data_IF_171171336671
#
_entry.id   IF_171171336671
#
_cell.length_a   1.000
_cell.length_b   1.000
_cell.length_c   1.000
_cell.angle_alpha   90.00
_cell.angle_beta   90.00
_cell.angle_gamma   90.00
#
_symmetry.space_group_name_H-M   'P 1'
#
loop_
_entity.id
_entity.type
_entity.pdbx_description
1 polymer ?
#
# COMPACT_ATOMS: atom_id res chain seq x y z
N UNK A 1 -5.58 -26.12 12.53
CA UNK A 1 -4.63 -24.94 12.13
C UNK A 1 -4.18 -25.77 11.39
N UNK A 2 -4.47 -25.00 9.80
CA UNK A 2 -4.10 -25.29 8.39
C UNK A 2 -3.61 -23.97 8.02
N UNK A 3 -2.29 -24.20 7.15
CA UNK A 3 -1.34 -23.36 6.66
C UNK A 3 -1.75 -23.56 5.01
N UNK A 4 -2.47 -22.81 4.28
CA UNK A 4 -2.67 -22.50 2.89
C UNK A 4 -1.71 -21.91 2.17
N UNK A 5 -0.95 -23.09 1.80
CA UNK A 5 0.36 -22.51 0.54
C UNK A 5 -0.53 -21.97 -0.75
N UNK A 6 -0.05 -20.84 -1.05
CA UNK A 6 -0.55 -19.91 -2.06
C UNK A 6 0.05 -20.43 -3.07
N UNK A 7 -0.75 -21.08 -4.74
CA UNK A 7 -0.04 -21.53 -6.27
C UNK A 7 0.92 -20.44 -6.58
N UNK A 8 1.95 -20.56 -6.80
CA UNK A 8 2.85 -19.65 -7.75
C UNK A 8 2.32 -20.31 -8.99
N UNK A 9 1.65 -19.78 -10.13
CA UNK A 9 1.61 -20.01 -11.91
C UNK A 9 3.01 -19.83 -11.95
N UNK A 10 3.58 -21.05 -12.67
CA UNK A 10 5.02 -21.38 -13.22
C UNK A 10 4.46 -21.58 -15.11
N UNK A 11 4.91 -20.74 -15.77
CA UNK A 11 4.54 -21.07 -17.11
C UNK A 11 5.55 -22.03 -17.36
N UNK A 12 4.99 -23.06 -17.79
CA UNK A 12 5.90 -24.08 -18.26
C UNK A 12 6.03 -24.12 -19.87
N UNK A 13 7.16 -23.60 -20.20
CA UNK A 13 7.87 -24.43 -21.69
C UNK A 13 8.16 -25.48 -21.50
N UNK A 14 7.25 -26.76 -22.57
CA UNK A 14 7.69 -27.95 -22.63
C UNK A 14 7.75 -28.27 -23.72
N UNK A 15 8.53 -28.65 -24.74
CA UNK A 15 9.09 -29.47 -25.62
C UNK A 15 8.73 -30.06 -27.40
N UNK A 16 9.45 -29.96 -27.70
CA UNK A 16 8.91 -30.67 -28.79
C UNK A 16 10.69 -31.29 -29.49
N UNK A 17 11.42 -32.54 -29.34
CA UNK A 17 12.01 -33.19 -30.06
C UNK A 17 12.95 -32.82 -31.08
N UNK A 18 14.11 -33.76 -31.44
CA UNK A 18 14.73 -35.25 -31.43
C UNK A 18 15.55 -35.33 -32.22
N UNK A 19 16.84 -36.45 -31.56
CA UNK A 19 17.60 -36.80 -32.29
C UNK A 19 19.15 -36.54 -33.34
N UNK A 20 20.20 -36.99 -32.26
CA UNK A 20 21.58 -37.64 -32.86
C UNK A 20 22.03 -37.02 -33.73
N UNK A 21 23.46 -37.26 -33.30
CA UNK A 21 24.78 -38.14 -34.08
C UNK A 21 25.96 -37.12 -34.48
N UNK A 22 26.96 -37.42 -33.88
CA UNK A 22 28.10 -37.03 -34.32
C UNK A 22 28.91 -35.60 -35.13
N UNK A 23 30.15 -35.38 -34.61
CA UNK A 23 31.36 -34.87 -35.29
C UNK A 23 31.29 -33.81 -36.35
N UNK A 24 31.68 -32.52 -35.96
CA UNK A 24 33.01 -32.05 -36.45
C UNK A 24 32.93 -30.67 -36.12
N UNK A 25 34.36 -30.44 -35.92
CA UNK A 25 35.06 -28.81 -35.98
C UNK A 25 34.69 -28.04 -36.90
N UNK A 26 34.04 -26.89 -36.56
CA UNK A 26 34.84 -25.67 -37.00
C UNK A 26 34.14 -24.29 -36.00
N UNK A 27 35.06 -23.70 -36.08
CA UNK A 27 34.81 -21.38 -35.16
C UNK A 27 34.39 -21.53 -36.21
N UNK A 28 32.84 -20.21 -35.66
CA UNK A 28 32.40 -19.37 -35.64
C UNK A 28 32.04 -18.41 -34.59
N UNK A 29 32.26 -16.96 -34.70
CA UNK A 29 32.25 -15.61 -33.96
C UNK A 29 30.96 -15.24 -33.72
N UNK A 30 30.56 -15.52 -31.89
CA UNK A 30 29.39 -15.49 -31.05
C UNK A 30 30.21 -14.44 -31.13
N UNK A 31 29.49 -12.70 -31.05
CA UNK A 31 29.65 -11.74 -30.45
C UNK A 31 29.25 -11.61 -29.22
N UNK A 32 30.27 -11.04 -28.28
CA UNK A 32 29.86 -11.00 -26.65
C UNK A 32 28.71 -9.46 -26.76
N UNK A 33 27.17 -9.94 -27.01
CA UNK A 33 26.31 -9.29 -26.81
C UNK A 33 26.73 -8.50 -24.77
N UNK A 34 26.90 -7.01 -24.58
CA UNK A 34 26.88 -6.40 -23.42
C UNK A 34 25.84 -6.62 -22.99
N UNK A 35 25.37 -7.24 -22.07
CA UNK A 35 24.52 -7.31 -21.11
C UNK A 35 25.02 -6.23 -20.19
N UNK A 36 25.01 -4.82 -20.76
CA UNK A 36 24.82 -3.89 -19.58
C UNK A 36 23.42 -3.69 -19.04
N UNK A 37 23.13 -4.46 -17.84
CA UNK A 37 22.42 -4.65 -17.04
C UNK A 37 22.62 -2.32 -16.70
N UNK A 38 21.65 -1.88 -16.71
CA UNK A 38 22.03 -0.35 -16.47
C UNK A 38 21.76 -0.32 -14.68
N UNK A 39 23.37 -0.47 -14.24
CA UNK A 39 23.19 -0.05 -12.62
C UNK A 39 22.46 1.18 -12.70
N UNK A 40 21.47 1.34 -11.81
CA UNK A 40 20.99 2.10 -11.07
C UNK A 40 21.58 2.39 -9.91
N UNK A 41 22.53 3.36 -10.01
CA UNK A 41 23.38 4.21 -9.85
C UNK A 41 22.40 4.80 -8.58
N UNK A 42 22.31 5.23 -7.20
CA UNK A 42 21.71 5.96 -6.66
C UNK A 42 22.21 7.26 -6.52
N UNK A 43 22.54 7.98 -7.14
CA UNK A 43 23.39 9.25 -7.31
C UNK A 43 22.55 10.39 -6.39
N UNK A 44 23.58 10.44 -5.49
CA UNK A 44 22.94 12.08 -5.17
C UNK A 44 24.12 12.63 -5.44
N UNK A 45 23.76 13.65 -6.25
CA UNK A 45 24.30 14.98 -7.15
C UNK A 45 23.98 16.08 -6.32
N UNK A 46 24.83 16.04 -5.38
CA UNK A 46 24.59 17.70 -5.00
C UNK A 46 25.08 18.69 -6.02
N UNK A 47 24.91 18.46 -7.41
CA UNK A 47 25.23 19.32 -8.59
C UNK A 47 24.20 20.85 -8.72
N UNK A 48 23.92 20.91 -7.61
CA UNK A 48 24.16 22.47 -7.79
C UNK A 48 25.27 23.23 -6.71
N UNK A 49 26.15 24.13 -7.50
CA UNK A 49 26.96 25.23 -6.23
C UNK A 49 26.13 25.31 -5.47
N UNK A 50 26.63 24.55 -4.31
CA UNK A 50 26.20 25.00 -2.93
C UNK A 50 26.00 26.69 -2.64
N UNK A 51 25.03 27.54 -2.94
CA UNK A 51 24.50 28.81 -3.13
C UNK A 51 24.28 29.22 -1.21
N UNK A 52 25.00 30.25 -0.73
CA UNK A 52 24.14 31.10 0.20
C UNK A 52 23.10 31.02 0.83
N UNK A 53 21.98 30.32 -0.22
CA UNK A 53 20.37 30.36 -0.12
C UNK A 53 20.04 28.70 -0.09
N UNK A 54 20.97 27.90 0.40
CA UNK A 54 20.67 26.43 0.82
C UNK A 54 20.28 25.86 1.99
N UNK A 55 19.20 26.89 2.62
CA UNK A 55 18.83 26.43 3.77
C UNK A 55 17.77 25.21 3.57
N UNK A 56 17.46 24.75 2.31
CA UNK A 56 16.73 23.62 2.16
C UNK A 56 17.74 22.69 2.17
N UNK A 57 16.81 21.36 3.51
CA UNK A 57 16.99 20.02 3.51
C UNK A 57 16.38 19.48 2.30
N UNK A 58 17.72 18.72 1.41
CA UNK A 58 17.57 17.81 0.58
C UNK A 58 17.62 16.96 1.13
N UNK A 59 15.97 16.09 1.09
CA UNK A 59 16.14 14.47 1.58
C UNK A 59 16.07 13.48 0.18
N UNK A 60 16.71 12.54 0.73
CA UNK A 60 16.90 11.51 -0.16
C UNK A 60 16.75 10.03 0.23
N UNK A 61 15.57 9.17 -0.56
CA UNK A 61 15.77 7.82 0.38
C UNK A 61 16.19 7.05 -0.59
N UNK A 62 17.31 6.12 0.37
CA UNK A 62 18.44 5.18 -0.54
C UNK A 62 17.90 3.92 0.06
N UNK A 63 17.87 2.90 -0.58
CA UNK A 63 17.99 1.74 -0.61
C UNK A 63 18.60 0.85 0.09
N UNK A 64 19.10 0.27 0.89
CA UNK A 64 19.91 -0.91 1.22
C UNK A 64 20.72 -2.01 0.03
N UNK A 65 22.10 -1.90 -0.02
CA UNK A 65 22.25 -2.91 -0.46
C UNK A 65 22.88 -2.10 -2.12
N UNK A 66 22.51 -1.04 -1.82
CA UNK A 66 22.22 0.01 -3.49
C UNK A 66 23.73 0.69 -3.33
N UNK A 67 24.90 1.05 -3.81
CA UNK A 67 25.61 1.60 -3.65
C UNK A 67 25.60 3.10 -3.68
N UNK A 68 25.37 4.05 -2.36
CA UNK A 68 25.07 5.60 -2.54
C UNK A 68 26.31 6.57 -2.97
N UNK A 69 26.44 6.94 -3.66
CA UNK A 69 27.15 8.14 -4.03
C UNK A 69 27.02 9.85 -3.91
N UNK A 70 27.92 10.12 -2.80
CA UNK A 70 27.50 11.27 -2.15
C UNK A 70 28.62 12.01 -2.41
N UNK A 71 28.09 13.22 -3.46
CA UNK A 71 29.29 13.75 -4.29
C UNK A 71 28.21 15.95 -3.89
N UNK A 72 29.60 16.45 -4.00
CA UNK A 72 29.18 18.02 -3.79
C UNK A 72 30.46 19.08 -4.30
N UNK A 73 30.16 20.25 -4.14
CA UNK A 73 30.44 21.24 -4.27
C UNK A 73 30.79 22.74 -3.11
N UNK A 74 32.21 22.67 -2.19
CA UNK A 74 32.04 23.82 -1.54
C UNK A 74 32.74 25.13 -1.94
N UNK A 75 32.25 25.74 -3.23
CA UNK A 75 33.57 26.37 -3.63
C UNK A 75 32.53 28.04 -3.47
N UNK A 76 31.75 28.01 -3.01
CA UNK A 76 31.02 29.13 -2.10
C UNK A 76 31.34 29.44 -0.29
N UNK A 77 31.68 28.56 -0.10
CA UNK A 77 32.20 28.35 1.31
C UNK A 77 33.44 28.54 1.88
N UNK A 78 33.94 28.99 2.83
CA UNK A 78 35.52 28.72 3.52
C UNK A 78 35.62 27.60 3.62
N UNK A 79 35.43 26.83 3.68
CA UNK A 79 35.38 25.25 4.33
C UNK A 79 36.03 24.04 3.37
N UNK A 80 36.95 23.49 3.95
CA UNK A 80 37.96 22.82 2.84
C UNK A 80 37.51 21.24 3.06
N UNK A 81 36.33 21.03 3.73
CA UNK A 81 35.72 19.52 4.39
C UNK A 81 34.60 19.51 4.79
N UNK A 82 33.98 18.39 4.68
CA UNK A 82 32.80 18.22 5.20
C UNK A 82 32.31 17.07 6.11
N UNK A 83 31.94 16.94 7.35
CA UNK A 83 31.66 15.62 7.89
C UNK A 83 30.45 15.28 7.73
N UNK A 84 30.56 13.67 7.19
CA UNK A 84 29.63 12.82 6.69
C UNK A 84 29.03 12.35 8.30
N UNK A 85 28.13 13.03 8.56
CA UNK A 85 27.15 11.78 10.05
C UNK A 85 26.20 10.70 9.69
N UNK A 86 26.57 9.14 10.00
CA UNK A 86 25.38 8.44 9.87
C UNK A 86 25.25 7.85 11.42
N UNK A 87 23.56 7.75 11.20
CA UNK A 87 22.93 7.66 12.75
C UNK A 87 22.04 6.14 12.00
N UNK A 88 22.83 4.91 12.95
CA UNK A 88 21.84 3.54 12.57
C UNK A 88 21.56 2.82 13.79
N UNK A 89 21.68 3.42 14.78
CA UNK A 89 21.68 3.01 16.12
C UNK A 89 23.03 3.27 16.79
N UNK A 90 23.61 3.23 15.96
CA UNK A 90 25.23 4.34 16.84
C UNK A 90 25.15 5.47 15.99
N UNK A 91 25.86 6.18 16.76
CA UNK A 91 26.19 7.85 15.82
C UNK A 91 27.64 7.40 15.43
N UNK A 92 28.11 7.48 13.89
CA UNK A 92 29.50 7.34 13.54
C UNK A 92 29.45 9.12 12.68
N UNK A 93 30.72 9.20 12.51
CA UNK A 93 31.00 10.20 11.64
C UNK A 93 32.71 10.33 10.75
N UNK A 94 32.50 10.61 9.66
CA UNK A 94 33.21 10.47 8.72
C UNK A 94 34.19 11.89 8.02
N UNK A 95 35.07 12.47 8.65
CA UNK A 95 35.81 13.83 7.29
C UNK A 95 35.86 13.79 5.93
N UNK A 96 35.42 14.22 4.95
CA UNK A 96 35.21 14.01 3.85
C UNK A 96 36.11 15.62 3.03
N UNK A 97 37.70 15.23 3.01
CA UNK A 97 38.74 16.31 2.22
C UNK A 97 37.91 16.66 0.89
N UNK A 98 37.83 18.03 0.44
CA UNK A 98 38.11 18.25 -1.07
C UNK A 98 38.96 18.04 -1.74
N UNK A 99 39.16 18.12 -2.97
CA UNK A 99 39.70 18.44 -3.88
C UNK A 99 40.49 19.72 -3.85
N UNK A 100 40.81 19.87 -4.88
CA UNK A 100 41.80 21.17 -5.85
C UNK A 100 40.82 22.32 -5.93
N UNK A 101 39.62 21.57 -6.82
CA UNK A 101 38.06 22.23 -7.39
C UNK A 101 37.50 22.43 -6.13
N UNK A 102 37.52 22.47 -4.90
CA UNK A 102 36.21 22.56 -3.77
C UNK A 102 35.24 21.11 -3.82
N UNK A 103 35.58 20.30 -4.32
CA UNK A 103 34.71 19.21 -4.56
C UNK A 103 35.00 17.61 -3.62
N UNK A 104 34.12 17.59 -3.10
CA UNK A 104 34.15 16.01 -2.09
C UNK A 104 33.16 14.87 -3.13
N UNK A 105 33.72 14.00 -2.59
CA UNK A 105 33.02 12.73 -3.22
C UNK A 105 33.51 11.61 -2.37
N UNK A 106 32.23 10.91 -1.80
CA UNK A 106 32.24 9.63 -1.29
C UNK A 106 31.91 8.31 -1.90
N UNK A 107 31.58 7.59 -1.71
CA UNK A 107 31.21 6.08 -2.18
C UNK A 107 30.46 5.57 -1.23
N UNK A 108 29.59 4.89 -0.56
CA UNK A 108 29.09 3.99 0.34
C UNK A 108 28.68 2.81 -0.84
N UNK A 109 29.49 1.80 -0.69
CA UNK A 109 29.39 0.92 -1.22
C UNK A 109 27.92 -0.25 -0.56
N UNK A 110 27.66 -1.06 -1.86
CA UNK A 110 26.53 -1.97 -1.47
C UNK A 110 26.65 -2.58 -0.11
N UNK A 111 27.98 -3.19 0.17
CA UNK A 111 28.29 -4.15 1.00
C UNK A 111 28.11 -3.40 2.57
N UNK A 112 28.80 -1.99 2.82
CA UNK A 112 28.76 -1.30 3.85
C UNK A 112 27.29 -0.44 3.95
N UNK A 113 26.21 -0.13 2.62
CA UNK A 113 24.85 0.57 3.09
C UNK A 113 24.14 -1.14 3.36
N UNK A 114 24.53 -2.24 3.14
CA UNK A 114 23.85 -3.64 3.69
C UNK A 114 24.34 -4.28 4.91
N UNK A 115 25.40 -3.64 5.32
CA UNK A 115 25.34 -3.88 7.06
C UNK A 115 25.40 -2.91 7.81
N UNK A 116 24.55 -1.79 7.71
CA UNK A 116 24.02 -1.03 8.22
C UNK A 116 22.96 -1.52 9.36
N UNK A 117 22.99 -1.95 10.50
CA UNK A 117 21.86 -2.04 11.91
C UNK A 117 20.76 -0.91 11.43
N UNK A 118 19.69 -2.10 11.96
CA UNK A 118 18.54 -1.65 11.90
C UNK A 118 17.59 -0.97 11.30
N UNK A 119 15.98 -0.46 11.21
CA UNK A 119 15.18 -0.83 9.89
C UNK A 119 15.51 0.87 9.20
N UNK A 120 15.80 1.65 9.46
CA UNK A 120 16.25 2.88 9.78
C UNK A 120 17.55 3.49 9.85
N UNK A 121 18.37 4.18 8.70
CA UNK A 121 19.56 4.59 9.08
C UNK A 121 19.21 6.25 8.49
N UNK A 122 19.91 7.06 8.84
CA UNK A 122 19.86 8.40 8.62
C UNK A 122 21.44 9.24 8.56
N UNK A 123 21.47 9.63 7.14
CA UNK A 123 22.89 10.30 6.84
C UNK A 123 22.70 11.76 6.94
N UNK A 124 23.49 12.36 7.58
CA UNK A 124 22.93 13.80 7.47
C UNK A 124 25.17 14.49 6.75
N UNK A 125 24.97 15.03 5.99
CA UNK A 125 26.48 15.84 5.75
C UNK A 125 26.21 17.46 6.59
N UNK A 126 27.35 17.87 7.52
CA UNK A 126 27.44 19.01 7.48
C UNK A 126 28.77 19.78 7.58
N UNK A 127 28.87 21.20 6.91
CA UNK A 127 29.96 21.88 6.80
C UNK A 127 31.32 21.73 7.83
N UNK A 128 32.37 21.69 7.66
CA UNK A 128 33.21 21.53 8.75
C UNK A 128 34.97 21.64 8.46
N UNK A 129 35.16 22.56 9.74
CA UNK A 129 34.36 23.21 10.34
C UNK A 129 32.87 24.52 9.52
N UNK A 130 32.06 24.74 10.60
CA UNK A 130 30.83 25.51 9.72
C UNK A 130 31.57 26.82 9.63
N UNK A 131 30.71 27.84 8.58
CA UNK A 131 31.38 28.87 8.10
C UNK A 131 31.75 29.68 9.08
N UNK A 132 32.48 30.48 9.24
CA UNK A 132 33.72 30.99 10.13
C UNK A 132 34.08 30.45 10.99
N UNK A 133 34.03 28.88 10.86
CA UNK A 133 35.61 28.15 12.38
C UNK A 133 34.52 28.25 13.99
N UNK A 134 33.27 29.18 13.51
CA UNK A 134 32.65 28.98 15.26
C UNK A 134 31.43 27.75 15.32
N UNK A 135 31.26 26.94 14.75
CA UNK A 135 30.36 25.71 15.02
C UNK A 135 30.93 24.73 14.29
N UNK A 136 31.36 23.75 15.29
CA UNK A 136 31.50 22.47 14.90
C UNK A 136 31.15 21.25 15.86
N UNK A 137 30.54 20.26 15.36
CA UNK A 137 29.86 19.28 15.92
C UNK A 137 30.99 18.33 15.97
N UNK A 138 31.54 17.61 17.20
CA UNK A 138 32.75 16.38 17.29
C UNK A 138 32.32 15.50 17.86
N UNK A 139 32.53 14.24 17.43
CA UNK A 139 32.49 12.91 18.43
C UNK A 139 33.53 12.91 19.27
N UNK A 140 33.61 13.29 20.61
CA UNK A 140 35.00 12.96 21.27
C UNK A 140 35.55 11.39 21.49
N UNK A 141 36.54 11.33 20.75
CA UNK A 141 37.40 10.09 20.79
C UNK A 141 37.66 9.14 21.65
N UNK A 142 37.82 9.73 22.88
CA UNK A 142 37.35 9.22 24.24
C UNK A 142 36.61 8.64 24.84
N UNK A 143 35.63 9.69 25.12
CA UNK A 143 33.98 9.15 25.57
C UNK A 143 33.18 8.92 24.68
N UNK A 144 33.39 9.51 23.34
CA UNK A 144 32.21 9.31 22.15
C UNK A 144 30.97 10.11 22.15
N UNK A 145 31.20 11.14 23.41
CA UNK A 145 30.63 12.18 23.26
C UNK A 145 30.47 13.03 22.03
N UNK A 146 28.99 13.47 21.30
CA UNK A 146 28.95 14.70 20.65
C UNK A 146 28.88 15.81 21.01
N UNK A 147 29.66 16.93 21.14
CA UNK A 147 29.84 18.24 21.53
C UNK A 147 30.19 19.16 20.47
N UNK A 148 29.13 20.19 20.80
CA UNK A 148 28.85 21.54 20.08
C UNK A 148 30.35 22.17 20.41
N UNK A 149 31.29 22.93 19.37
CA UNK A 149 31.92 24.31 20.07
C UNK A 149 31.28 25.29 20.53
N UNK A 150 30.08 25.54 20.17
CA UNK A 150 29.12 27.03 19.60
C UNK A 150 28.61 26.98 20.88
N UNK A 151 28.43 28.05 21.79
CA UNK A 151 27.72 28.15 23.15
C UNK A 151 25.77 28.36 22.79
N UNK A 152 25.84 28.44 21.80
CA UNK A 152 24.45 28.84 21.06
C UNK A 152 23.62 27.14 20.61
N UNK A 153 24.28 26.12 20.70
CA UNK A 153 23.82 24.89 20.09
C UNK A 153 23.00 24.54 21.57
N UNK A 154 22.00 23.71 21.69
CA UNK A 154 21.38 23.76 22.90
C UNK A 154 21.97 22.55 23.59
N UNK A 155 22.81 22.87 24.78
CA UNK A 155 23.37 21.37 25.50
C UNK A 155 22.08 20.39 26.04
N UNK A 156 21.06 20.79 25.91
CA UNK A 156 19.91 20.01 26.04
C UNK A 156 19.42 19.02 24.57
N UNK A 157 19.81 19.42 23.49
CA UNK A 157 19.60 18.94 22.33
C UNK A 157 20.93 17.77 21.90
N UNK A 158 21.95 18.34 22.28
CA UNK A 158 23.28 17.54 22.15
C UNK A 158 23.25 16.55 23.47
N UNK A 159 22.43 16.81 24.74
CA UNK A 159 22.68 15.49 25.64
C UNK A 159 21.30 14.75 25.27
N UNK A 160 20.40 14.80 24.14
CA UNK A 160 19.56 13.64 23.83
C UNK A 160 19.89 13.12 22.97
N UNK A 161 20.96 13.50 21.65
CA UNK A 161 21.72 12.63 21.10
C UNK A 161 22.58 11.75 21.65
N UNK A 162 22.98 12.45 22.60
CA UNK A 162 24.18 11.78 23.41
C UNK A 162 23.32 9.87 24.15
N UNK A 163 22.40 10.36 24.31
CA UNK A 163 21.74 8.99 25.07
C UNK A 163 21.26 7.87 24.74
N UNK A 164 21.24 7.97 23.13
CA UNK A 164 21.16 7.41 21.87
C UNK A 164 19.70 6.38 21.79
N UNK A 165 18.65 6.73 23.44
CA UNK A 165 17.75 6.32 23.74
C UNK A 165 16.28 6.26 22.38
N UNK A 166 16.60 6.77 21.75
CA UNK A 166 15.44 8.00 20.66
C UNK A 166 16.13 6.70 19.13
N UNK A 167 14.82 6.96 18.01
CA UNK A 167 14.83 6.17 17.32
C UNK A 167 15.89 7.05 16.30
N UNK A 168 16.23 6.45 15.13
CA UNK A 168 17.42 7.27 14.35
C UNK A 168 16.96 8.29 13.43
N UNK A 169 15.69 8.48 12.80
CA UNK A 169 14.61 9.83 12.67
C UNK A 169 14.42 10.72 13.41
N UNK A 170 14.44 10.64 14.61
CA UNK A 170 14.20 11.27 15.95
C UNK A 170 15.89 12.49 16.34
N UNK A 171 16.54 11.38 15.85
CA UNK A 171 17.79 11.73 16.04
C UNK A 171 18.90 12.69 15.22
N UNK A 172 18.10 12.69 14.21
CA UNK A 172 18.28 13.25 12.55
C UNK A 172 17.73 14.51 12.85
N UNK A 173 16.37 14.95 13.16
CA UNK A 173 15.74 15.83 13.27
C UNK A 173 16.08 16.70 14.38
N UNK A 174 16.58 15.92 15.48
CA UNK A 174 17.11 17.07 16.89
C UNK A 174 18.98 17.29 16.04
N UNK A 175 19.30 16.43 15.30
CA UNK A 175 20.74 17.10 14.76
C UNK A 175 20.80 17.69 13.91
N UNK A 176 19.80 18.22 12.69
CA UNK A 176 19.68 19.10 12.09
C UNK A 176 18.69 20.18 12.98
N UNK A 177 18.09 20.68 14.02
CA UNK A 177 17.94 21.83 14.40
C UNK A 177 19.03 21.93 15.44
N UNK A 178 20.07 21.35 15.96
CA UNK A 178 21.47 21.71 16.27
C UNK A 178 21.74 22.09 15.43
N UNK A 179 22.43 21.74 14.03
CA UNK A 179 23.16 22.49 13.20
C UNK A 179 22.36 23.75 12.85
N UNK A 180 20.90 23.86 12.51
CA UNK A 180 20.50 24.45 12.29
C UNK A 180 20.56 26.04 13.07
N UNK A 181 20.29 25.94 14.12
CA UNK A 181 19.89 27.07 15.60
C UNK A 181 21.27 27.61 15.58
N UNK A 182 22.29 26.75 15.22
CA UNK A 182 23.55 28.04 15.13
C UNK A 182 23.35 29.19 14.43
N UNK A 183 24.19 29.97 15.03
CA UNK A 183 23.50 31.40 14.68
C UNK A 183 24.50 31.78 13.05
N UNK A 184 25.83 30.97 13.23
CA UNK A 184 25.82 30.76 11.38
C UNK A 184 25.50 30.19 10.43
N UNK A 185 24.46 29.83 10.17
CA UNK A 185 23.88 29.09 8.99
C UNK A 185 24.41 28.07 8.66
N UNK A 186 24.71 27.41 9.39
CA UNK A 186 25.48 26.10 9.16
C UNK A 186 24.63 25.31 7.62
N UNK A 187 25.08 24.75 6.66
CA UNK A 187 24.38 24.03 5.65
C UNK A 187 24.00 22.61 5.79
N UNK A 188 23.09 21.95 5.79
CA UNK A 188 23.36 20.68 6.45
C UNK A 188 22.01 19.98 5.07
N UNK A 189 23.30 18.86 4.65
CA UNK A 189 22.12 17.48 3.30
C UNK A 189 21.71 16.55 4.30
N UNK A 190 20.55 16.14 4.48
CA UNK A 190 20.01 15.02 4.93
C UNK A 190 19.75 13.74 3.96
N UNK A 191 19.87 12.16 3.72
CA UNK A 191 19.66 11.11 3.51
C UNK A 191 18.93 10.31 4.29
N UNK A 192 17.84 9.74 3.95
CA UNK A 192 17.00 8.56 4.71
C UNK A 192 17.55 7.03 3.93
N UNK A 193 18.46 6.19 4.33
CA UNK A 193 18.95 4.62 3.89
C UNK A 193 17.40 4.01 4.66
N UNK A 194 16.88 3.92 3.64
CA UNK A 194 15.48 2.62 4.24
C UNK A 194 15.97 1.28 4.79
N UNK A 195 15.24 0.47 5.42
CA UNK A 195 15.38 -1.02 5.84
C UNK A 195 15.42 -1.60 3.93
N UNK A 196 16.12 -2.65 4.13
CA UNK A 196 16.21 -3.77 2.75
C UNK A 196 14.68 -3.84 2.23
N UNK A 197 13.69 -3.97 3.32
CA UNK A 197 12.17 -4.05 3.07
C UNK A 197 11.57 -2.89 2.74
N UNK A 198 11.51 -2.38 1.34
CA UNK A 198 10.55 -1.20 1.51
C UNK A 198 8.75 -1.28 1.73
N UNK A 199 8.51 -0.34 1.89
CA UNK A 199 7.28 -0.24 3.20
C UNK A 199 6.09 0.70 2.50
N UNK A 200 4.71 0.77 1.94
CA UNK A 200 3.71 0.89 1.38
C UNK A 200 2.88 0.97 2.80
N UNK A 201 2.34 2.30 2.69
CA UNK A 201 1.49 2.66 3.52
C UNK A 201 0.63 3.35 2.41
N UNK A 202 -0.91 2.68 2.97
CA UNK A 202 -1.88 3.45 1.50
C UNK A 202 -3.21 3.95 2.58
N UNK A 203 -3.44 5.21 2.35
CA UNK A 203 -4.23 5.98 2.72
C UNK A 203 -5.64 5.64 2.19
N UNK A 204 -6.70 5.84 3.48
CA UNK A 204 -8.47 5.10 3.24
C UNK A 204 -8.47 5.57 1.82
N UNK A 205 -9.24 5.17 0.66
CA UNK A 205 -9.52 4.60 -0.57
C UNK A 205 -10.57 5.77 -0.67
N UNK A 206 -11.05 6.72 -1.39
CA UNK A 206 -12.06 7.49 -1.96
C UNK A 206 -12.56 7.24 -3.52
N UNK A 207 -14.31 7.67 -3.45
CA UNK A 207 -14.39 7.80 -4.67
C UNK A 207 -14.33 9.21 -5.33
N UNK A 208 -13.96 9.00 -6.58
CA UNK A 208 -14.02 9.90 -7.54
C UNK A 208 -15.81 10.30 -8.48
N UNK A 209 -16.18 8.90 -8.75
CA UNK A 209 -17.18 8.80 -8.83
C UNK A 209 -17.97 7.15 -8.92
N UNK A 210 -19.20 7.42 -8.78
CA UNK A 210 -19.42 5.53 -8.29
C UNK A 210 -18.81 4.55 -8.91
N UNK A 211 -17.84 4.46 -10.03
CA UNK A 211 -17.72 3.92 -10.94
C UNK A 211 -16.03 3.77 -10.76
N UNK A 212 -15.12 4.50 -10.08
CA UNK A 212 -13.92 4.70 -10.02
C UNK A 212 -13.27 4.88 -8.68
N UNK A 213 -12.62 4.42 -8.01
CA UNK A 213 -12.19 4.75 -6.77
C UNK A 213 -10.51 4.91 -6.80
N UNK A 214 -10.12 5.94 -6.00
CA UNK A 214 -8.39 6.48 -6.00
C UNK A 214 -7.97 5.87 -4.85
N UNK A 215 -6.96 5.34 -5.09
CA UNK A 215 -6.07 4.33 -3.96
C UNK A 215 -4.63 5.10 -4.27
N UNK A 216 -4.03 5.75 -3.00
CA UNK A 216 -2.98 6.36 -2.85
C UNK A 216 -2.41 6.05 -1.54
N UNK A 217 -1.34 6.67 -1.41
CA UNK A 217 -0.76 6.49 -0.15
C UNK A 217 0.92 7.08 -0.49
N UNK A 218 1.91 6.39 0.71
CA UNK A 218 3.14 6.73 0.70
C UNK A 218 4.05 5.51 0.58
N UNK A 219 5.02 5.69 0.31
CA UNK A 219 6.36 4.92 0.49
C UNK A 219 7.85 5.39 0.43
N UNK A 220 8.81 4.30 0.71
CA UNK A 220 10.13 4.51 0.35
C UNK A 220 10.91 3.90 -0.36
N UNK A 221 9.66 3.36 -1.43
CA UNK A 221 10.32 2.84 -2.77
C UNK A 221 10.74 3.54 -3.47
N UNK A 222 11.84 3.27 -4.54
CA UNK A 222 12.41 4.57 -5.25
C UNK A 222 11.49 5.21 -6.47
N UNK A 223 11.83 6.10 -6.77
CA UNK A 223 11.19 7.37 -7.72
C UNK A 223 10.70 6.37 -9.25
N UNK A 224 9.55 6.26 -9.75
CA UNK A 224 9.50 5.49 -11.11
C UNK A 224 9.21 4.02 -10.51
N UNK A 225 9.41 3.14 -9.45
CA UNK A 225 9.32 2.16 -9.30
C UNK A 225 7.42 1.77 -9.45
N UNK A 226 7.25 0.99 -10.32
CA UNK A 226 5.74 0.57 -10.83
C UNK A 226 5.22 -0.22 -9.70
N UNK A 227 3.80 -0.20 -8.97
CA UNK A 227 3.11 -1.06 -8.50
C UNK A 227 1.83 -1.32 -9.08
N UNK A 228 1.84 -2.95 -8.71
CA UNK A 228 0.68 -3.07 -8.74
C UNK A 228 -0.41 -2.76 -7.91
N UNK A 229 -1.69 -2.09 -8.12
CA UNK A 229 -3.05 -1.75 -6.87
C UNK A 229 -4.14 -3.18 -7.65
N UNK A 230 -4.36 -3.69 -6.55
CA UNK A 230 -5.72 -4.64 -6.34
C UNK A 230 -6.67 -4.51 -5.54
N UNK A 231 -7.78 -4.52 -6.19
CA UNK A 231 -8.88 -4.56 -5.45
C UNK A 231 -9.86 -5.96 -5.20
N UNK A 232 -9.93 -6.67 -4.49
CA UNK A 232 -10.55 -7.92 -4.29
C UNK A 232 -11.36 -8.09 -3.01
N UNK A 233 -12.47 -8.98 -3.44
CA UNK A 233 -13.15 -8.68 -2.51
C UNK A 233 -13.13 -9.78 -1.31
N UNK A 234 -13.03 -9.27 -0.10
CA UNK A 234 -13.27 -10.32 1.28
C UNK A 234 -13.51 -11.65 1.18
N UNK A 235 -14.47 -11.93 0.55
CA UNK A 235 -15.26 -12.88 0.39
C UNK A 235 -15.56 -14.04 -0.57
N UNK A 236 -14.34 -15.06 -0.96
CA UNK A 236 -14.31 -15.59 -1.93
C UNK A 236 -14.94 -17.12 -1.57
N UNK A 237 -16.01 -17.26 -2.80
CA UNK A 237 -16.52 -18.68 -2.55
C UNK A 237 -16.38 -19.57 -3.86
N UNK A 238 -16.58 -20.62 -3.41
CA UNK A 238 -16.30 -22.08 -4.58
C UNK A 238 -17.23 -21.47 -6.17
N UNK A 239 -16.67 -20.86 -6.86
CA UNK A 239 -17.17 -20.67 -8.29
C UNK A 239 -17.00 -21.67 -9.07
N UNK A 240 -17.76 -21.88 -9.94
CA UNK A 240 -17.63 -22.80 -11.36
C UNK A 240 -17.02 -22.39 -12.14
N UNK A 241 -16.34 -23.18 -13.26
CA UNK A 241 -15.23 -22.64 -13.46
C UNK A 241 -15.24 -21.83 -15.10
N UNK A 242 -16.53 -20.99 -14.80
CA UNK A 242 -16.77 -19.87 -15.96
C UNK A 242 -17.25 -18.86 -15.02
N UNK A 243 -16.94 -18.63 -14.35
CA UNK A 243 -17.22 -17.24 -13.42
C UNK A 243 -16.36 -16.68 -13.65
N UNK A 244 -17.41 -15.52 -13.61
CA UNK A 244 -17.01 -14.05 -14.13
C UNK A 244 -16.56 -13.11 -12.74
N UNK A 245 -14.93 -12.76 -12.44
CA UNK A 245 -14.70 -12.46 -11.82
C UNK A 245 -14.53 -10.98 -11.46
N UNK A 246 -14.89 -10.53 -12.60
CA UNK A 246 -14.58 -8.92 -12.78
C UNK A 246 -15.68 -7.77 -11.78
N UNK A 247 -16.91 -8.93 -11.04
CA UNK A 247 -17.65 -8.44 -10.31
C UNK A 247 -16.22 -8.39 -8.76
N UNK A 248 -15.68 -9.28 -8.53
CA UNK A 248 -14.95 -9.41 -7.38
C UNK A 248 -13.81 -8.72 -7.30
N UNK A 249 -13.01 -8.65 -8.69
CA UNK A 249 -11.85 -8.15 -8.58
C UNK A 249 -11.33 -6.80 -9.50
N UNK A 250 -10.74 -5.98 -9.46
CA UNK A 250 -10.32 -4.54 -9.82
C UNK A 250 -8.39 -4.26 -10.09
N UNK A 251 -8.26 -4.14 -11.24
CA UNK A 251 -6.90 -3.96 -11.07
C UNK A 251 -6.15 -2.64 -11.45
N UNK A 252 -5.03 -2.09 -10.95
CA UNK A 252 -4.65 -1.22 -12.21
C UNK A 252 -3.02 -1.27 -11.10
N UNK A 253 -2.32 -0.06 -11.99
CA UNK A 253 -1.00 0.34 -11.90
C UNK A 253 -0.74 1.81 -11.17
N UNK A 254 0.02 1.86 -10.33
CA UNK A 254 0.61 3.35 -9.96
C UNK A 254 1.95 3.30 -10.36
N UNK A 255 2.75 4.21 -10.51
CA UNK A 255 4.13 4.82 -10.16
C UNK A 255 4.52 5.48 -9.08
N UNK A 256 5.65 5.25 -8.62
CA UNK A 256 6.09 6.12 -7.29
C UNK A 256 6.56 7.48 -7.70
N UNK A 257 5.81 8.90 -7.34
CA UNK A 257 5.85 9.67 -7.82
C UNK A 257 6.74 10.89 -6.25
N UNK A 258 7.40 11.82 -6.55
CA UNK A 258 8.09 12.75 -5.48
C UNK A 258 6.35 12.83 -4.85
N UNK A 259 7.00 13.18 -3.37
CA UNK A 259 5.85 13.72 -2.51
C UNK A 259 6.18 14.48 -1.64
N UNK A 260 5.72 14.71 -0.43
CA UNK A 260 6.11 15.82 0.55
C UNK A 260 6.84 15.00 1.87
N UNK A 261 7.74 15.79 2.53
CA UNK A 261 8.03 15.45 4.33
C UNK A 261 8.53 13.97 4.08
N UNK A 262 9.73 14.34 3.22
CA UNK A 262 10.61 12.65 2.98
C UNK A 262 10.01 11.50 2.75
N UNK A 263 8.48 11.14 1.94
CA UNK A 263 8.10 10.43 1.82
C UNK A 263 8.19 10.37 -0.32
N UNK A 264 7.87 9.51 -0.32
CA UNK A 264 7.40 9.15 -1.90
C UNK A 264 5.79 9.00 -1.97
N UNK A 265 5.08 9.27 -2.82
CA UNK A 265 3.85 9.22 -2.93
C UNK A 265 3.38 8.11 -4.57
N UNK A 266 2.34 7.37 -4.13
CA UNK A 266 1.37 6.44 -5.20
C UNK A 266 0.18 7.30 -5.40
N UNK A 267 -0.21 7.29 -6.38
CA UNK A 267 -1.80 7.13 -6.85
C UNK A 267 -2.24 6.23 -7.92
N UNK A 268 -3.53 6.09 -7.84
CA UNK A 268 -3.84 5.30 -9.39
C UNK A 268 -5.10 5.69 -9.39
N UNK A 269 -6.25 5.51 -10.26
CA UNK A 269 -7.72 5.53 -10.38
C UNK A 269 -8.39 4.60 -10.91
N UNK A 270 -8.52 3.24 -10.02
CA UNK A 270 -9.09 2.03 -10.16
C UNK A 270 -10.68 2.00 -10.52
N UNK A 271 -10.74 1.37 -12.30
CA UNK A 271 -12.23 1.18 -12.49
C UNK A 271 -13.17 0.35 -11.51
N UNK A 272 -14.10 0.31 -10.30
CA UNK A 272 -14.38 -0.68 -9.99
C UNK A 272 -15.87 -0.27 -10.33
N UNK A 273 -16.47 0.38 -11.96
CA UNK A 273 -17.50 0.05 -12.49
C UNK A 273 -18.52 -1.11 -12.35
N UNK A 274 -17.51 -2.52 -12.08
CA UNK A 274 -18.09 -3.92 -12.40
C UNK A 274 -18.20 -4.41 -11.01
N UNK A 275 -17.42 -4.01 -9.64
CA UNK A 275 -17.80 -4.93 -8.53
C UNK A 275 -18.75 -4.86 -8.17
N UNK A 276 -19.52 -5.48 -7.17
CA UNK A 276 -20.70 -5.64 -6.21
C UNK A 276 -20.40 -4.48 -5.32
N UNK A 277 -21.50 -3.82 -4.24
CA UNK A 277 -21.18 -3.40 -2.98
C UNK A 277 -20.76 -4.28 -2.24
N UNK A 278 -19.64 -3.57 -1.27
CA UNK A 278 -19.21 -4.93 -0.11
C UNK A 278 -17.50 -4.57 0.35
N UNK A 279 -17.38 -5.23 1.28
CA UNK A 279 -16.13 -4.95 1.36
C UNK A 279 -15.08 -6.14 0.08
N UNK A 280 -13.94 -4.78 0.32
CA UNK A 280 -12.66 -5.66 -0.20
C UNK A 280 -10.99 -5.35 0.38
N UNK A 281 -10.16 -6.36 0.19
CA UNK A 281 -9.45 -6.02 0.26
C UNK A 281 -8.60 -5.31 -1.07
N UNK A 282 -7.90 -3.87 -0.27
CA UNK A 282 -6.71 -3.39 -1.70
C UNK A 282 -5.35 -3.47 -1.33
N UNK A 283 -4.60 -4.25 -2.25
CA UNK A 283 -3.20 -4.40 -2.10
C UNK A 283 -1.94 -3.54 -2.97
N UNK A 284 -1.47 -2.71 -2.77
CA UNK A 284 -0.57 -2.29 -3.17
C UNK A 284 1.15 -2.85 -3.02
N UNK A 285 1.57 -3.68 -4.23
CA UNK A 285 2.60 -4.30 -4.22
C UNK A 285 4.22 -3.69 -5.56
N UNK A 286 4.57 -3.47 -5.04
CA UNK A 286 5.66 -3.57 -5.85
C UNK A 286 6.29 -3.88 -7.19
N UNK A 287 6.05 -4.22 -8.52
CA UNK A 287 6.06 -4.66 -9.62
C UNK A 287 7.68 -4.20 -10.24
N UNK A 288 8.37 -5.32 -10.12
CA UNK A 288 9.72 -5.29 -10.60
C UNK A 288 10.80 -4.40 -10.05
N UNK A 289 10.27 -4.10 -8.77
CA UNK A 289 11.87 -3.62 -8.05
C UNK A 289 12.77 -4.22 -7.38
N UNK A 290 14.18 -4.64 -7.31
CA UNK A 290 14.68 -4.61 -6.06
C UNK A 290 14.62 -5.00 -4.70
N UNK A 291 13.58 -3.74 -4.71
CA UNK A 291 13.11 -4.02 -2.53
C UNK A 291 11.66 -4.36 -3.15
N UNK A 292 11.53 -5.55 -2.55
CA UNK A 292 10.04 -5.87 -2.25
C UNK A 292 9.25 -5.06 -1.16
N UNK A 293 8.07 -4.38 -1.92
CA UNK A 293 7.03 -4.39 -0.31
C UNK A 293 5.56 -4.43 -0.89
N UNK A 294 4.73 -5.04 0.13
CA UNK A 294 3.26 -4.95 -0.60
C UNK A 294 2.83 -4.26 1.16
N UNK A 295 1.35 -3.70 0.74
CA UNK A 295 0.85 -3.59 1.64
C UNK A 295 -1.09 -3.64 1.39
N UNK A 296 -1.77 -3.95 2.44
CA UNK A 296 -2.96 -4.52 2.53
C UNK A 296 -4.10 -3.48 3.71
N UNK A 297 -5.03 -3.11 3.17
CA UNK A 297 -5.94 -2.27 3.84
C UNK A 297 -7.48 -2.84 3.67
N UNK A 298 -8.50 -3.03 4.20
CA UNK A 298 -9.89 -3.80 4.27
C UNK A 298 -10.87 -2.08 3.75
N UNK A 299 -11.64 -1.96 3.11
CA UNK A 299 -12.51 -0.95 2.97
C UNK A 299 -13.89 -1.43 2.70
N UNK A 300 -14.87 -0.91 2.47
CA UNK A 300 -15.93 -0.86 1.88
C UNK A 300 -15.94 0.19 0.51
N UNK A 301 -16.31 -0.78 -0.74
CA UNK A 301 -16.91 -0.16 -2.00
C UNK A 301 -18.54 -0.68 -2.19
N UNK A 302 -19.06 0.64 -2.27
CA UNK A 302 -20.81 0.61 -2.13
C UNK A 302 -20.63 0.89 -3.93
N UNK A 303 -20.89 0.52 -5.08
CA UNK A 303 -21.62 0.56 -5.80
C UNK A 303 -22.93 0.30 -6.33
N UNK A 304 -23.45 1.54 -6.50
CA UNK A 304 -25.07 1.34 -7.26
C UNK A 304 -25.14 0.74 -8.58
N UNK A 305 -25.53 -0.45 -9.06
CA UNK A 305 -25.95 -0.75 -10.17
C UNK A 305 -25.96 0.28 -11.20
N UNK A 306 -25.64 0.10 -13.02
CA UNK A 306 -26.04 0.65 -13.30
C UNK A 306 -27.49 0.40 -13.91
N UNK A 307 -28.27 1.06 -14.23
CA UNK A 307 -29.71 0.90 -15.06
C UNK A 307 -29.62 0.20 -15.91
N UNK A 308 -29.82 -1.44 -15.82
CA UNK A 308 -30.21 -2.64 -16.62
C UNK A 308 -31.16 -2.38 -17.11
N UNK A 309 -31.57 -3.14 -18.53
CA UNK A 309 -32.54 -2.79 -19.41
C UNK A 309 -33.70 -3.52 -18.47
N UNK A 310 -34.75 -3.10 -19.03
CA UNK A 310 -36.38 -3.63 -18.40
C UNK A 310 -36.69 -5.18 -19.05
N UNK A 311 -37.21 -6.26 -18.09
CA UNK A 311 -37.24 -7.65 -18.31
C UNK A 311 -37.30 -8.23 -17.26
N UNK A 312 -38.40 -7.95 -16.30
CA UNK A 312 -38.32 -8.51 -15.07
C UNK A 312 -39.52 -10.34 -14.77
N UNK A 313 -38.84 -11.42 -15.25
CA UNK A 313 -39.57 -12.75 -15.36
C UNK A 313 -40.12 -13.78 -14.15
N UNK A 314 -40.33 -12.74 -13.17
CA UNK A 314 -40.94 -12.85 -12.13
C UNK A 314 -42.74 -13.43 -12.21
N UNK A 315 -43.08 -14.75 -12.07
CA UNK A 315 -44.52 -15.44 -11.72
C UNK A 315 -45.17 -14.77 -10.42
N UNK A 316 -45.39 -13.78 -10.37
CA UNK A 316 -46.14 -12.65 -8.99
C UNK A 316 -47.44 -13.82 -9.10
N UNK A 317 -48.07 -14.33 -9.91
CA UNK A 317 -49.16 -15.36 -9.61
C UNK A 317 -49.32 -16.45 -8.39
N UNK A 318 -47.68 -16.67 -8.76
CA UNK A 318 -47.44 -17.95 -7.64
C UNK A 318 -46.87 -17.78 -6.50
N UNK A 319 -46.45 -16.10 -6.14
CA UNK A 319 -46.08 -15.91 -4.93
C UNK A 319 -47.45 -15.54 -3.95
N UNK A 320 -47.69 -16.22 -3.04
CA UNK A 320 -48.85 -15.75 -1.85
C UNK A 320 -47.96 -14.72 -0.63
N UNK A 321 -47.62 -13.62 -1.34
CA UNK A 321 -46.77 -12.52 -0.51
C UNK A 321 -48.04 -11.50 -0.11
N UNK A 322 -47.75 -10.60 1.38
CA UNK A 322 -48.58 -10.12 2.23
C UNK A 322 -48.09 -9.09 1.00
N UNK A 323 -49.04 -7.54 1.42
CA UNK A 323 -48.51 -6.40 1.04
C UNK A 323 -47.43 -5.88 1.76
N UNK A 324 -46.28 -5.11 0.46
CA UNK A 324 -45.17 -4.68 1.01
C UNK A 324 -44.59 -3.28 1.44
N UNK A 325 -45.50 -3.04 2.61
CA UNK A 325 -44.88 -1.65 2.78
C UNK A 325 -43.58 -1.07 3.09
N UNK A 326 -43.05 -0.18 2.39
CA UNK A 326 -41.79 0.33 2.44
C UNK A 326 -41.57 1.74 3.41
N UNK A 327 -41.22 1.20 4.19
CA UNK A 327 -40.60 2.75 5.36
C UNK A 327 -39.50 3.24 4.93
N UNK A 328 -39.31 4.58 4.46
CA UNK A 328 -38.28 5.12 3.33
C UNK A 328 -37.31 5.83 4.78
N UNK A 329 -37.51 5.98 6.02
CA UNK A 329 -37.02 6.48 6.75
C UNK A 329 -35.67 5.30 7.27
N UNK A 330 -35.71 3.59 6.68
CA UNK A 330 -34.34 2.97 7.49
C UNK A 330 -33.52 3.24 5.98
N UNK A 331 -32.73 4.03 6.60
CA UNK A 331 -31.68 3.90 5.92
C UNK A 331 -30.68 2.42 5.29
N UNK A 332 -30.17 2.37 4.15
CA UNK A 332 -29.46 1.25 3.91
C UNK A 332 -28.07 0.77 4.69
N UNK A 333 -27.56 -0.39 5.06
CA UNK A 333 -26.74 -0.75 6.08
C UNK A 333 -25.74 -1.57 5.43
N UNK A 334 -24.11 -1.51 5.56
CA UNK A 334 -23.74 -2.68 5.00
C UNK A 334 -23.85 -4.00 6.08
N UNK A 335 -24.23 -5.12 5.32
CA UNK A 335 -24.02 -6.50 6.22
C UNK A 335 -23.10 -6.63 6.90
N UNK A 336 -23.03 -6.82 8.11
CA UNK A 336 -21.81 -6.99 9.43
C UNK A 336 -21.31 -8.56 8.61
N UNK A 337 -21.81 -9.49 8.18
CA UNK A 337 -20.82 -10.78 7.24
C UNK A 337 -21.88 -10.79 6.47
N UNK A 338 -21.97 -12.72 5.94
CA UNK A 338 -22.91 -13.71 5.70
C UNK A 338 -24.53 -13.38 6.23
N UNK A 339 -25.08 -13.54 4.81
CA UNK A 339 -26.97 -13.62 5.76
C UNK A 339 -27.00 -14.78 6.05
N UNK A 340 -27.53 -14.78 7.28
CA UNK A 340 -27.63 -15.89 8.07
C UNK A 340 -29.47 -15.88 8.83
N UNK A 341 -29.81 -17.29 8.27
CA UNK A 341 -31.19 -17.09 8.01
C UNK A 341 -31.36 -17.27 9.81
N UNK A 342 -32.20 -16.98 10.86
CA UNK A 342 -32.61 -17.12 12.24
C UNK A 342 -33.70 -17.44 12.33
N UNK A 343 -34.25 -18.02 13.81
CA UNK A 343 -35.48 -18.44 14.28
C UNK A 343 -35.91 -16.99 14.65
N UNK A 344 -36.75 -16.75 14.91
CA UNK A 344 -37.86 -15.14 14.90
C UNK A 344 -37.71 -15.10 16.38
N UNK A 345 -37.58 -13.54 16.38
CA UNK A 345 -36.79 -12.61 17.79
C UNK A 345 -35.59 -13.15 18.26
N UNK A 346 -34.80 -14.08 17.37
CA UNK A 346 -33.33 -14.33 17.55
C UNK A 346 -32.50 -13.25 16.55
N UNK A 347 -33.04 -12.36 15.87
CA UNK A 347 -31.63 -11.30 15.24
C UNK A 347 -31.25 -10.07 16.12
N UNK A 348 -30.43 -10.31 16.15
CA UNK A 348 -29.10 -9.47 16.77
C UNK A 348 -28.43 -8.67 16.19
N UNK A 349 -28.29 -8.36 14.79
CA UNK A 349 -27.05 -8.25 14.26
C UNK A 349 -27.73 -7.85 12.41
N UNK A 350 -27.17 -7.36 12.01
CA UNK A 350 -27.86 -6.64 10.79
C UNK A 350 -27.70 -7.93 9.60
N UNK A 351 -27.01 -8.49 9.42
CA UNK A 351 -26.83 -9.67 8.62
C UNK A 351 -27.39 -10.70 9.07
N UNK A 352 -28.56 -10.64 9.98
CA UNK A 352 -29.09 -11.82 10.58
C UNK A 352 -30.93 -11.73 9.88
N UNK A 353 -31.76 -12.88 9.49
CA UNK A 353 -32.76 -12.13 9.09
C UNK A 353 -33.80 -13.70 9.52
N UNK A 354 -35.19 -13.21 9.89
CA UNK A 354 -35.70 -13.98 11.15
C UNK A 354 -36.20 -14.97 9.78
N UNK A 355 -36.55 -16.33 10.27
CA UNK A 355 -37.72 -16.91 9.65
C UNK A 355 -38.81 -16.18 8.98
N UNK A 356 -39.21 -16.66 7.81
CA UNK A 356 -40.39 -16.17 6.96
C UNK A 356 -40.14 -14.35 6.72
N UNK A 357 -39.20 -14.20 6.30
CA UNK A 357 -38.72 -12.75 5.98
C UNK A 357 -38.93 -12.82 4.65
N UNK A 358 -38.93 -11.92 3.42
CA UNK A 358 -39.23 -11.72 2.59
C UNK A 358 -37.68 -10.72 2.47
N UNK A 359 -36.88 -11.00 1.67
CA UNK A 359 -35.80 -9.96 0.78
C UNK A 359 -36.42 -9.57 -0.64
N UNK A 360 -36.65 -8.20 -0.47
CA UNK A 360 -36.86 -7.88 -1.96
C UNK A 360 -35.52 -6.85 -2.56
N UNK A 361 -35.47 -7.39 -2.95
CA UNK A 361 -33.34 -6.93 -3.84
C UNK A 361 -34.39 -6.23 -5.24
N UNK A 362 -33.68 -4.83 -4.81
CA UNK A 362 -34.38 -4.06 -6.18
C UNK A 362 -33.13 -3.50 -6.75
N UNK A 363 -33.51 -2.98 -8.37
CA UNK A 363 -32.31 -2.50 -9.49
C UNK A 363 -31.98 -0.93 -8.70
N UNK A 364 -31.90 -0.36 -7.74
CA UNK A 364 -31.37 0.28 -7.01
C UNK A 364 -30.27 -0.17 -6.08
N UNK A 365 -29.79 -1.48 -5.95
CA UNK A 365 -28.57 -1.78 -5.29
C UNK A 365 -28.98 -2.00 -3.38
N UNK A 366 -30.42 -1.96 -3.34
CA UNK A 366 -30.87 -2.29 -1.88
C UNK A 366 -31.53 -2.99 -1.82
N UNK A 367 -31.61 -4.30 -1.00
CA UNK A 367 -31.95 -5.32 -0.55
C UNK A 367 -33.02 -4.99 0.87
N UNK A 368 -34.16 -5.19 0.59
CA UNK A 368 -35.43 -4.62 1.80
C UNK A 368 -35.88 -5.48 2.73
N UNK A 369 -35.60 -5.78 3.74
CA UNK A 369 -36.11 -6.94 4.48
C UNK A 369 -37.03 -6.60 5.01
N UNK A 370 -38.19 -7.61 4.92
CA UNK A 370 -39.87 -7.45 5.45
C UNK A 370 -39.81 -8.40 6.35
N UNK A 371 -40.76 -8.23 7.57
CA UNK A 371 -41.43 -9.62 8.51
C UNK A 371 -42.29 -10.07 7.34
N UNK A 372 -42.85 -11.49 7.63
CA UNK A 372 -44.62 -11.83 7.67
C UNK A 372 -45.74 -11.63 7.19
N UNK A 373 -45.39 -10.27 7.37
CA UNK A 373 -46.70 -9.56 7.89
C UNK A 373 -46.30 -8.19 6.43
N UNK A 374 -45.27 -8.01 6.01
CA UNK A 374 -44.82 -7.31 4.62
C UNK A 374 -44.62 -6.24 5.69
N UNK A 375 -43.99 -5.73 6.40
CA UNK A 375 -43.57 -4.70 7.58
C UNK A 375 -41.70 -4.83 6.85
N UNK A 376 -41.42 -3.45 6.48
CA UNK A 376 -40.22 -3.25 6.51
C UNK A 376 -39.00 -3.06 7.65
N UNK A 377 -38.12 -3.83 7.82
CA UNK A 377 -37.74 -4.14 9.06
C UNK A 377 -36.46 -3.70 8.63
N UNK A 378 -35.58 -3.55 7.54
CA UNK A 378 -33.96 -3.22 7.38
C UNK A 378 -33.59 -3.22 6.58
N UNK A 379 -33.13 -2.24 5.99
CA UNK A 379 -32.39 -1.98 4.23
C UNK A 379 -30.52 -2.53 4.34
N UNK A 380 -30.67 -3.32 3.49
CA UNK A 380 -29.24 -3.85 3.64
C UNK A 380 -28.75 -3.71 2.07
N UNK A 381 -27.52 -2.65 1.76
CA UNK A 381 -26.79 -2.97 0.46
C UNK A 381 -27.03 -4.35 -0.29
N UNK A 382 -27.05 -4.45 -1.42
CA UNK A 382 -26.89 -5.72 -2.21
C UNK A 382 -25.38 -5.87 -2.77
N UNK A 383 -24.76 -6.71 -1.54
CA UNK A 383 -23.37 -6.71 -1.47
C UNK A 383 -22.80 -8.25 -1.38
N UNK A 384 -21.89 -8.57 -2.37
CA UNK A 384 -20.99 -9.80 -2.37
C UNK A 384 -21.74 -10.74 -0.71
N UNK A 385 -21.23 -10.37 0.22
CA UNK A 385 -21.85 -10.63 1.67
C UNK A 385 -23.41 -11.12 1.18
N UNK A 386 -24.28 -10.19 0.70
CA UNK A 386 -25.86 -10.70 1.15
C UNK A 386 -26.00 -11.50 0.23
N UNK A 387 -25.32 -11.89 -1.09
CA UNK A 387 -25.58 -13.27 -2.05
C UNK A 387 -24.94 -14.65 -1.30
N UNK A 388 -24.12 -14.31 -0.13
CA UNK A 388 -23.28 -15.89 0.80
C UNK A 388 -24.94 -16.10 1.70
N UNK A 389 -25.98 -16.77 1.81
CA UNK A 389 -26.69 -16.78 2.45
C UNK A 389 -26.20 -18.00 3.54
N UNK A 390 -25.84 -18.41 4.55
CA UNK A 390 -26.26 -20.01 5.38
C UNK A 390 -27.80 -19.90 5.74
N UNK A 391 -27.84 -20.96 5.17
CA UNK A 391 -29.10 -21.91 5.56
C UNK A 391 -28.97 -22.80 6.37
N UNK A 392 -30.10 -22.65 7.82
CA UNK A 392 -30.38 -23.84 8.19
C UNK A 392 -29.46 -25.47 7.87
N UNK A 393 -29.32 -25.96 8.52
CA UNK A 393 -29.02 -27.57 8.33
C UNK A 393 -30.74 -28.28 7.91
N UNK A 394 -30.47 -28.89 7.09
CA UNK A 394 -31.58 -29.58 6.26
C UNK A 394 -32.52 -28.54 5.27
N UNK A 395 -32.12 -27.40 5.16
CA UNK A 395 -32.95 -26.64 4.58
C UNK A 395 -32.41 -26.51 2.86
N UNK A 396 -34.03 -26.74 2.32
CA UNK A 396 -33.61 -26.82 0.75
C UNK A 396 -33.35 -25.16 0.04
N UNK A 397 -32.52 -24.52 -0.86
CA UNK A 397 -32.37 -23.45 -1.87
C UNK A 397 -33.41 -24.04 -3.04
N UNK A 398 -34.46 -23.44 -3.69
CA UNK A 398 -35.67 -23.41 -4.60
C UNK A 398 -35.17 -22.10 -5.54
N UNK A 399 -34.20 -21.66 -5.84
CA UNK A 399 -34.67 -20.75 -7.44
C UNK A 399 -34.71 -21.00 -8.40
N UNK A 400 -35.40 -22.23 -8.88
CA UNK A 400 -35.96 -22.12 -10.41
C UNK A 400 -37.83 -22.24 -10.40
N UNK A 401 -38.43 -22.78 -9.46
CA UNK A 401 -39.45 -22.56 -9.50
C UNK A 401 -40.59 -21.41 -9.33
N UNK A 402 -40.35 -20.55 -9.41
CA UNK A 402 -40.40 -19.47 -9.41
C UNK A 402 -39.91 -18.06 -9.96
N UNK A 403 -39.11 -18.31 -11.22
CA UNK A 403 -38.38 -17.35 -12.05
C UNK A 403 -37.19 -16.63 -11.29
N UNK A 404 -37.06 -15.19 -10.77
CA UNK A 404 -35.75 -14.24 -9.78
C UNK A 404 -36.28 -14.86 -8.46
N UNK A 405 -37.04 -15.87 -8.20
CA UNK A 405 -37.24 -16.26 -6.69
C UNK A 405 -36.05 -17.39 -6.65
N UNK A 406 -35.91 -16.93 -5.16
CA UNK A 406 -35.47 -17.83 -4.15
C UNK A 406 -35.87 -18.29 -3.27
N UNK A 407 -36.36 -19.04 -3.11
CA UNK A 407 -37.54 -19.81 -1.54
C UNK A 407 -36.05 -20.99 -1.06
N UNK A 408 -36.08 -20.28 0.44
CA UNK A 408 -35.48 -21.18 1.29
C UNK A 408 -36.36 -22.33 1.80
N UNK A 409 -36.18 -23.76 2.11
CA UNK A 409 -37.42 -24.35 2.49
C UNK A 409 -36.50 -25.38 3.79
N UNK A 410 -37.62 -25.46 4.80
CA UNK A 410 -36.92 -26.18 6.05
C UNK A 410 -38.26 -27.22 6.29
N UNK A 411 -37.72 -28.60 6.14
CA UNK A 411 -39.65 -29.35 6.43
C UNK A 411 -40.41 -29.09 5.44
N UNK A 412 -40.19 -28.61 3.96
CA UNK A 412 -41.37 -28.53 3.61
C UNK A 412 -42.13 -27.26 3.48
N UNK A 413 -41.84 -26.18 4.46
CA UNK A 413 -42.25 -24.78 4.75
C UNK A 413 -41.07 -23.77 4.31
N UNK A 414 -41.44 -22.62 3.70
CA UNK A 414 -40.89 -21.54 3.38
C UNK A 414 -40.75 -20.40 4.22
N UNK A 415 -39.54 -20.78 4.89
CA UNK A 415 -38.65 -19.73 5.39
C UNK A 415 -37.60 -18.62 5.34
N UNK A 416 -37.70 -18.20 3.98
CA UNK A 416 -37.06 -17.73 3.49
C UNK A 416 -37.87 -17.06 1.84
N UNK A 417 -38.40 -15.98 1.37
CA UNK A 417 -38.54 -15.29 0.51
C UNK A 417 -37.88 -14.58 -0.13
N UNK A 418 -36.69 -14.62 -0.99
CA UNK A 418 -35.75 -13.62 -1.82
C UNK A 418 -36.08 -13.57 -2.72
N UNK A 419 -36.67 -12.38 -3.23
CA UNK A 419 -36.75 -11.53 -4.74
C UNK A 419 -35.62 -10.78 -5.00
N UNK A 420 -34.74 -11.60 -6.44
CA UNK A 420 -34.02 -10.56 -7.04
C UNK A 420 -34.07 -9.98 -7.91
N UNK A 421 -34.91 -8.70 -8.03
CA UNK A 421 -35.85 -8.05 -9.25
C UNK A 421 -33.86 -7.76 -10.18
N UNK A 422 -33.50 -8.67 -10.88
CA UNK A 422 -32.82 -8.11 -11.97
C UNK A 422 -33.46 -8.00 -13.01
N UNK A 423 -33.24 -6.45 -13.53
CA UNK A 423 -33.99 -5.66 -14.45
C UNK A 423 -34.36 -7.02 -15.39
#
# INVERSE_FOLDING_TARGET
MLILSIAIFTAGCSDLNKDSAKDDLTSKNFSKENNNCPIIENIISISDPLSKDFKKSTFQNVVRNHPLLINGNLSSLKSEKVQLWVFDGNITSYILHTDRNNMFKKVLDSDWTNSLPGNFTSIILVEYPGTNGEFAVTKDSLSGEIKGTNKNVSSEILKEINTGERFPTMLIDLFEQAVSDSDTGGMCFMCRINSADGWIDIDSPYKINPHETVISGNTTLPLRTKLAVGISTVNIHPSPKNYDYSHEFAEGEAEVVKGDNCFYKFSTVINTSKLNSGKYFITVESLNSSVKADSYIITEIINLPEKVPEGNYINWSALLLPELKENKNINPQMPAGNLKIVPPGDSTQNNEVEYSSIIDCRPDGICRVFDNSGTHLLSLYDSNELHTTQVPNNAMADSKSVGNVTLIKLNGDVILTRINEYQ
#
